data_IF_409975883108
#
_entry.id   IF_409975883108
#
_cell.length_a   1.000
_cell.length_b   1.000
_cell.length_c   1.000
_cell.angle_alpha   90.00
_cell.angle_beta   90.00
_cell.angle_gamma   90.00
#
_symmetry.space_group_name_H-M   'P 1'
#
loop_
_entity.id
_entity.type
_entity.pdbx_description
1 polymer ?
#
# COMPACT_ATOMS: atom_id res chain seq x y z
N UNK A 1 1.51 15.99 -2.15
CA UNK A 1 0.92 14.75 -0.96
C UNK A 1 2.00 14.79 0.17
N UNK A 2 1.21 15.71 0.89
CA UNK A 2 1.59 15.82 2.38
C UNK A 2 1.68 14.59 3.16
N UNK A 3 2.59 14.17 4.28
CA UNK A 3 2.72 13.06 4.89
C UNK A 3 1.11 12.32 5.55
N UNK A 4 0.62 13.09 5.58
CA UNK A 4 -0.93 13.15 6.71
C UNK A 4 -1.84 12.07 5.30
N UNK A 5 -1.69 12.82 4.09
CA UNK A 5 -2.84 11.96 2.98
C UNK A 5 -2.10 10.18 2.49
N UNK A 6 -0.91 10.37 2.65
CA UNK A 6 -0.08 9.13 3.02
C UNK A 6 -0.27 7.93 4.32
N UNK A 7 -0.67 8.81 5.49
CA UNK A 7 -1.00 8.12 6.78
C UNK A 7 -2.43 7.95 6.39
N UNK A 8 -3.39 8.49 5.82
CA UNK A 8 -4.94 8.42 5.68
C UNK A 8 -5.05 6.80 4.78
N UNK A 9 -4.21 6.76 3.84
CA UNK A 9 -3.83 6.24 2.71
C UNK A 9 -3.85 4.77 3.34
N UNK A 10 -2.31 4.62 3.69
CA UNK A 10 -2.14 3.42 4.56
C UNK A 10 -3.17 3.21 5.22
N UNK A 11 -4.37 3.51 6.01
CA UNK A 11 -5.10 3.22 7.31
C UNK A 11 -6.23 2.46 6.69
N UNK A 12 -7.01 3.09 5.33
CA UNK A 12 -7.85 2.66 4.95
C UNK A 12 -7.23 1.73 4.21
N UNK A 13 -6.48 1.01 3.63
CA UNK A 13 -5.79 0.01 2.79
C UNK A 13 -5.65 -1.08 3.98
N UNK A 14 -4.86 -1.26 5.15
CA UNK A 14 -4.80 -1.21 5.98
C UNK A 14 -6.34 -2.17 6.62
N UNK A 15 -7.10 -1.14 6.92
CA UNK A 15 -8.77 -1.35 7.17
C UNK A 15 -9.17 -2.74 6.06
N UNK A 16 -9.26 -2.27 4.72
CA UNK A 16 -9.95 -2.75 3.73
C UNK A 16 -9.44 -4.36 3.51
N UNK A 17 -7.94 -4.55 3.71
CA UNK A 17 -7.38 -5.70 4.42
C UNK A 17 -7.75 -6.56 5.25
N UNK A 18 -8.23 -5.60 6.55
CA UNK A 18 -8.47 -7.02 7.57
C UNK A 18 -7.20 -6.42 9.00
N UNK A 19 -6.18 -6.29 8.50
CA UNK A 19 -4.89 -6.02 8.78
C UNK A 19 -5.21 -4.73 9.97
N UNK A 20 -4.76 -5.39 11.52
CA UNK A 20 -4.37 -3.96 12.60
C UNK A 20 -3.10 -3.33 12.20
N UNK A 21 -2.01 -4.21 11.85
CA UNK A 21 -0.85 -4.11 11.25
C UNK A 21 -0.43 -4.29 10.56
N UNK A 22 0.75 -3.68 9.49
CA UNK A 22 0.90 -4.11 8.08
C UNK A 22 2.16 -4.89 8.54
N UNK A 23 2.71 -6.17 8.41
CA UNK A 23 4.03 -6.78 8.30
C UNK A 23 4.34 -7.09 7.20
N UNK A 24 5.55 -7.54 7.26
CA UNK A 24 6.32 -7.50 5.66
C UNK A 24 5.94 -8.79 5.20
N UNK A 25 5.47 -9.79 5.81
CA UNK A 25 4.61 -11.07 5.14
C UNK A 25 3.35 -10.63 4.83
N UNK A 26 1.98 -9.43 5.32
CA UNK A 26 1.67 -8.94 4.90
C UNK A 26 1.67 -8.19 3.50
N UNK A 27 2.62 -7.67 3.32
CA UNK A 27 3.17 -6.61 2.17
C UNK A 27 3.31 -7.82 1.03
N UNK A 28 3.46 -8.75 0.91
CA UNK A 28 2.93 -10.09 -0.04
C UNK A 28 1.31 -10.40 -0.04
N UNK A 29 1.12 -10.88 1.10
CA UNK A 29 -0.12 -11.07 0.70
C UNK A 29 -1.63 -10.06 -0.07
N UNK A 30 -0.75 -8.72 0.44
CA UNK A 30 -1.94 -7.62 0.06
C UNK A 30 -1.44 -7.17 -1.56
N UNK A 31 0.20 -7.39 -2.25
CA UNK A 31 0.59 -7.47 -3.44
C UNK A 31 -0.50 -8.10 -4.23
N UNK A 32 -1.14 -9.62 -3.44
CA UNK A 32 -1.55 -9.95 -4.63
C UNK A 32 -3.25 -10.14 -4.30
N UNK A 33 -3.39 -9.45 -3.43
CA UNK A 33 -5.04 -9.48 -2.86
C UNK A 33 -5.20 -8.04 -3.96
N UNK A 34 -4.50 -6.79 -3.61
CA UNK A 34 -4.52 -5.61 -4.99
C UNK A 34 -4.45 -5.67 -6.20
N UNK A 35 -3.64 -6.76 -6.44
CA UNK A 35 -3.42 -6.88 -7.84
C UNK A 35 -4.95 -7.85 -8.60
N UNK A 36 -5.49 -8.80 -7.38
CA UNK A 36 -7.02 -9.13 -7.71
C UNK A 36 -7.60 -8.22 -7.67
N UNK A 37 -8.22 -7.33 -7.15
CA UNK A 37 -8.91 -6.26 -6.67
C UNK A 37 -8.86 -5.42 -7.98
N UNK A 38 -7.73 -5.04 -7.84
CA UNK A 38 -7.75 -3.64 -8.83
C UNK A 38 -7.11 -3.92 -10.43
N UNK A 39 -6.96 -5.41 -10.19
CA UNK A 39 -6.05 -5.82 -11.84
C UNK A 39 -4.93 -5.02 -12.09
N UNK A 40 -4.20 -4.35 -10.62
CA UNK A 40 -2.85 -3.84 -11.07
C UNK A 40 -1.75 -4.37 -10.60
N UNK A 41 -0.70 -4.65 -11.10
CA UNK A 41 0.62 -5.29 -10.29
C UNK A 41 1.17 -4.38 -9.15
N UNK A 42 1.52 -4.54 -7.83
CA UNK A 42 2.43 -3.93 -7.14
C UNK A 42 2.94 -4.62 -6.33
N UNK A 43 4.07 -4.47 -6.79
CA UNK A 43 5.65 -5.54 -5.78
C UNK A 43 5.25 -5.28 -4.28
N UNK A 44 5.61 -6.33 -3.54
CA UNK A 44 5.83 -6.23 -1.70
C UNK A 44 6.77 -4.91 -1.49
N UNK A 45 7.97 -5.05 -2.28
CA UNK A 45 9.05 -3.92 -1.85
C UNK A 45 8.62 -2.88 -2.35
N UNK A 46 7.69 -2.63 -2.57
CA UNK A 46 6.88 -1.27 -3.31
C UNK A 46 5.49 -0.55 -2.06
N UNK A 47 4.93 -2.04 -1.81
CA UNK A 47 4.24 -2.06 -0.34
C UNK A 47 5.01 -1.76 0.85
N UNK A 48 6.38 -2.62 1.51
CA UNK A 48 7.25 -2.42 2.08
C UNK A 48 7.33 -0.96 2.27
N UNK A 49 7.73 0.01 1.56
CA UNK A 49 7.78 1.31 1.21
C UNK A 49 7.15 2.17 1.42
N UNK A 50 6.10 2.07 0.99
CA UNK A 50 4.77 2.47 0.96
C UNK A 50 3.93 2.35 2.38
N UNK A 51 4.43 1.63 3.43
CA UNK A 51 3.65 1.00 4.93
C UNK A 51 4.97 1.84 5.62
N UNK A 52 6.02 2.33 5.54
CA UNK A 52 7.05 2.58 5.82
C UNK A 52 8.29 1.25 6.78
N UNK A 53 8.28 0.19 6.43
CA UNK A 53 8.83 -0.84 6.92
C UNK A 53 10.51 -0.77 6.30
N UNK A 54 10.02 -0.08 5.08
CA UNK A 54 11.52 -0.22 4.48
C UNK A 54 11.75 1.45 4.24
N UNK A 55 13.08 1.88 5.04
CA UNK A 55 13.29 3.46 4.91
C UNK A 55 13.73 3.49 3.42
N UNK A 56 12.77 4.73 2.61
CA UNK A 56 12.91 5.58 1.71
C UNK A 56 13.12 6.78 1.24
N UNK A 57 14.36 7.33 0.36
CA UNK A 57 14.34 8.76 -0.02
C UNK A 57 13.56 8.98 -0.90
N UNK A 58 12.48 8.38 -1.88
CA UNK A 58 12.01 8.72 -2.91
C UNK A 58 10.33 8.64 -2.59
N UNK A 59 9.50 9.33 -3.27
CA UNK A 59 8.35 9.17 -3.56
C UNK A 59 7.99 8.10 -4.49
N UNK A 60 6.88 7.58 -3.96
CA UNK A 60 5.41 6.60 -4.55
C UNK A 60 5.27 7.22 -5.90
N UNK A 61 5.69 6.39 -6.65
CA UNK A 61 4.53 6.79 -8.52
C UNK A 61 3.45 7.09 -8.26
N UNK A 62 2.85 8.46 -9.18
CA UNK A 62 1.51 8.33 -9.04
C UNK A 62 0.33 7.10 -9.55
N UNK A 63 1.32 6.19 -10.17
CA UNK A 63 0.69 4.81 -10.43
C UNK A 63 0.43 3.92 -9.51
N UNK A 64 1.24 3.89 -8.53
CA UNK A 64 1.37 3.15 -6.98
C UNK A 64 -0.27 4.05 -6.33
N UNK A 65 0.14 5.02 -6.21
CA UNK A 65 -0.92 5.37 -5.16
C UNK A 65 -2.58 5.73 -5.73
N UNK A 66 -2.48 5.66 -7.10
CA UNK A 66 -3.45 5.32 -7.67
C UNK A 66 -4.41 3.91 -7.64
N UNK A 67 -3.24 3.20 -7.66
CA UNK A 67 -3.66 1.61 -6.94
C UNK A 67 -3.87 1.23 -5.43
N UNK A 68 -3.59 1.96 -4.80
CA UNK A 68 -3.56 1.99 -3.54
C UNK A 68 -5.17 2.30 -2.83
N UNK A 69 -5.41 3.72 -3.46
CA UNK A 69 -6.43 4.43 -3.52
C UNK A 69 -7.82 3.63 -3.98
N UNK A 70 -7.81 3.23 -5.28
CA UNK A 70 -8.72 2.37 -5.96
C UNK A 70 -8.69 0.84 -5.11
N UNK A 71 -8.11 0.21 -4.15
CA UNK A 71 -7.92 -0.63 -3.38
C UNK A 71 -8.56 -0.28 -2.09
N UNK A 72 -8.45 1.08 -1.25
CA UNK A 72 -8.66 1.31 -0.54
C UNK A 72 -10.43 2.18 -0.13
N UNK A 73 -10.97 2.23 -1.64
CA UNK A 73 -12.14 2.54 -1.54
C UNK A 73 -13.25 1.74 -1.69
#
# INVERSE_FOLDING_TARGET
>A
MDDQALKELRARVCLKAGLSAVTSWDCKFLSEEISKSTKKMISETTLKRFFGLVAVNYKLSRYTLSILEEYAD
#
